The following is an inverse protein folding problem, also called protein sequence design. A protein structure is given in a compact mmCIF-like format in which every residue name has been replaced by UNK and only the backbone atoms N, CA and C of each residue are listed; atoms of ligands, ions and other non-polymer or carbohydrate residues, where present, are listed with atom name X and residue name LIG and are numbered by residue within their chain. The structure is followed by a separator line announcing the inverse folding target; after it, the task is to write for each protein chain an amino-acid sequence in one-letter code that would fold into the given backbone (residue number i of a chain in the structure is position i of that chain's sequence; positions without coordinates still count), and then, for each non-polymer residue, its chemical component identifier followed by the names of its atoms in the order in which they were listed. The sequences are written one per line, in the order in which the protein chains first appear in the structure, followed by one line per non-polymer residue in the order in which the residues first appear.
data_IF_800149002581
#
_entry.id   IF_800149002581
#
_cell.length_a   1.000
_cell.length_b   1.000
_cell.length_c   1.000
_cell.angle_alpha   90.00
_cell.angle_beta   90.00
_cell.angle_gamma   90.00
#
_symmetry.space_group_name_H-M   'P 1'
#
loop_
_entity.id
_entity.type
_entity.pdbx_description
1 polymer ?
#
# COMPACT_ATOMS: atom_id res chain seq x y z
N UNK A 1 -15.71 2.97 -52.33
CA UNK A 1 -14.56 3.66 -52.47
C UNK A 1 -14.39 4.46 -51.83
N UNK A 2 -14.22 4.91 -50.67
CA UNK A 2 -13.59 6.45 -49.94
C UNK A 2 -12.38 6.19 -48.86
N UNK A 3 -11.48 6.85 -49.38
CA UNK A 3 -9.95 6.69 -49.39
C UNK A 3 -9.69 8.30 -48.63
N UNK A 4 -9.66 7.84 -47.68
CA UNK A 4 -9.24 8.77 -45.91
C UNK A 4 -7.72 8.65 -46.03
N UNK A 5 -7.16 9.83 -46.66
CA UNK A 5 -5.67 10.49 -46.41
C UNK A 5 -5.81 10.45 -44.97
N UNK A 6 -4.31 9.99 -44.14
CA UNK A 6 -4.44 10.14 -42.71
C UNK A 6 -2.40 10.69 -43.36
N UNK A 7 -2.48 11.39 -43.35
CA UNK A 7 -0.83 12.67 -42.99
C UNK A 7 -0.28 12.15 -42.36
N UNK A 8 1.13 11.61 -42.35
CA UNK A 8 1.77 11.04 -41.41
C UNK A 8 2.25 12.17 -40.64
N UNK A 9 1.98 12.04 -39.34
CA UNK A 9 2.90 12.81 -37.95
C UNK A 9 3.87 12.11 -37.27
N UNK A 10 5.32 12.70 -37.73
CA UNK A 10 6.07 12.06 -36.79
C UNK A 10 5.88 11.89 -35.42
N UNK A 11 6.25 10.39 -34.79
CA UNK A 11 6.02 10.43 -33.44
C UNK A 11 7.54 11.03 -32.65
N UNK A 12 7.07 11.81 -31.74
CA UNK A 12 7.64 12.26 -30.82
C UNK A 12 8.56 11.24 -29.79
N UNK A 13 9.80 11.38 -29.98
CA UNK A 13 10.67 10.36 -29.43
C UNK A 13 10.32 10.46 -27.60
N UNK A 14 10.13 9.54 -26.92
CA UNK A 14 10.38 10.05 -25.46
C UNK A 14 10.25 8.09 -25.00
N UNK A 15 11.32 7.88 -24.52
CA UNK A 15 11.90 6.51 -23.88
C UNK A 15 12.13 5.72 -24.57
N UNK A 16 13.11 5.40 -24.99
CA UNK A 16 13.76 3.95 -25.74
C UNK A 16 14.10 3.40 -24.54
N UNK A 17 13.10 1.86 -24.67
CA UNK A 17 13.34 0.45 -24.13
C UNK A 17 12.81 -0.38 -25.56
N UNK A 18 13.91 -1.03 -25.86
CA UNK A 18 13.92 -2.14 -26.87
C UNK A 18 12.99 -2.63 -26.67
N UNK A 19 12.00 -3.36 -27.27
CA UNK A 19 11.27 -4.80 -27.39
C UNK A 19 12.24 -5.36 -27.64
N UNK A 20 12.65 -6.13 -26.39
CA UNK A 20 13.34 -7.75 -26.69
C UNK A 20 11.84 -8.48 -27.09
N UNK A 21 12.26 -9.53 -27.55
CA UNK A 21 11.38 -10.67 -28.12
C UNK A 21 11.47 -11.82 -27.26
N UNK A 22 10.16 -11.44 -26.46
CA UNK A 22 10.12 -12.39 -25.12
C UNK A 22 10.32 -13.92 -25.55
N UNK A 23 11.80 -14.27 -25.49
CA UNK A 23 11.63 -16.12 -25.82
C UNK A 23 11.18 -16.62 -24.44
N UNK A 24 10.34 -17.40 -24.57
CA UNK A 24 9.97 -18.61 -23.17
C UNK A 24 11.15 -18.82 -22.10
N UNK A 25 10.63 -18.38 -21.07
CA UNK A 25 11.70 -19.17 -19.58
C UNK A 25 11.84 -17.79 -19.05
N UNK A 26 12.16 -17.92 -17.62
CA UNK A 26 12.83 -16.46 -16.76
C UNK A 26 12.52 -15.06 -16.98
N UNK A 27 11.38 -15.02 -16.09
CA UNK A 27 11.09 -13.13 -15.67
C UNK A 27 11.80 -13.60 -14.65
N UNK A 28 12.70 -13.00 -13.90
CA UNK A 28 13.47 -13.06 -12.59
C UNK A 28 12.59 -12.26 -12.26
N UNK A 29 11.25 -12.74 -12.02
CA UNK A 29 10.46 -11.88 -10.80
C UNK A 29 11.11 -11.52 -8.86
N UNK A 30 11.27 -10.16 -9.33
CA UNK A 30 12.19 -9.72 -8.21
C UNK A 30 11.36 -9.35 -6.81
N UNK A 31 10.29 -10.20 -7.07
CA UNK A 31 8.95 -10.44 -5.71
C UNK A 31 9.00 -11.36 -5.41
N UNK A 32 9.82 -12.44 -5.42
CA UNK A 32 9.70 -13.93 -4.99
C UNK A 32 10.85 -14.26 -4.28
N UNK A 33 10.93 -14.71 -3.44
CA UNK A 33 12.33 -15.36 -2.37
C UNK A 33 11.43 -16.75 -2.44
N UNK A 34 12.43 -17.81 -2.72
CA UNK A 34 12.09 -19.16 -3.14
C UNK A 34 12.79 -19.46 -1.55
N UNK A 35 11.70 -20.08 -0.96
CA UNK A 35 11.68 -21.31 0.10
C UNK A 35 11.42 -22.53 -0.25
N UNK A 36 11.83 -23.62 0.58
CA UNK A 36 11.93 -25.10 0.27
C UNK A 36 11.19 -25.17 -1.35
N UNK A 37 11.07 -26.04 -2.28
CA UNK A 37 10.71 -26.63 -2.83
C UNK A 37 9.13 -26.42 -2.92
N UNK A 38 8.40 -25.37 -3.92
CA UNK A 38 7.35 -25.45 -4.31
C UNK A 38 6.35 -23.97 -3.34
N UNK A 39 6.98 -23.44 -2.27
CA UNK A 39 6.67 -22.08 -1.79
C UNK A 39 7.27 -21.13 -1.77
N UNK A 40 6.62 -19.67 -2.17
CA UNK A 40 7.00 -18.39 -1.72
C UNK A 40 6.13 -17.51 -1.43
N UNK A 41 7.14 -16.44 -0.62
CA UNK A 41 6.25 -15.42 0.09
C UNK A 41 6.20 -14.10 -0.84
N UNK A 42 5.42 -13.29 -0.85
CA UNK A 42 5.14 -11.86 -1.19
C UNK A 42 6.24 -11.04 -0.10
N UNK A 43 7.35 -10.16 -0.74
CA UNK A 43 7.90 -8.94 0.20
C UNK A 43 7.77 -7.52 -0.46
N UNK A 44 6.50 -7.64 -0.91
CA UNK A 44 5.97 -6.57 -1.87
C UNK A 44 4.75 -6.03 -1.31
N UNK A 45 4.83 -4.60 -1.20
CA UNK A 45 3.47 -4.01 -1.04
C UNK A 45 3.40 -2.81 -1.90
N UNK A 46 1.93 -2.95 -2.38
CA UNK A 46 1.24 -2.38 -3.48
C UNK A 46 0.71 -0.68 -2.93
N UNK A 47 1.23 -0.22 -3.88
CA UNK A 47 0.48 1.36 -3.99
C UNK A 47 -0.80 1.74 -4.98
N UNK A 48 -1.41 0.58 -5.99
CA UNK A 48 -1.79 0.19 -7.02
C UNK A 48 -1.71 1.58 -7.95
N UNK A 49 -0.22 1.67 -8.32
CA UNK A 49 -0.52 3.05 -9.29
C UNK A 49 -0.82 2.57 -11.24
N UNK A 50 -0.35 1.29 -11.40
CA UNK A 50 -0.85 0.61 -12.87
C UNK A 50 -2.33 0.23 -12.46
N UNK A 51 -2.87 0.42 -13.22
CA UNK A 51 -4.35 -0.15 -13.58
C UNK A 51 -4.36 -1.71 -14.17
N UNK A 52 -4.95 -2.74 -13.80
CA UNK A 52 -4.54 -4.16 -14.25
C UNK A 52 -5.25 -4.07 -15.44
N UNK A 53 -4.64 -4.82 -16.64
CA UNK A 53 -5.26 -5.19 -17.81
C UNK A 53 -5.71 -6.70 -18.23
N UNK A 54 -5.75 -7.22 -17.22
CA UNK A 54 -6.63 -8.15 -17.36
C UNK A 54 -8.18 -8.38 -18.00
N UNK A 55 -8.27 -9.50 -18.30
CA UNK A 55 -10.00 -9.36 -19.26
C UNK A 55 -10.77 -10.36 -17.72
N UNK A 56 -11.42 -10.32 -16.91
CA UNK A 56 -12.35 -10.47 -16.05
C UNK A 56 -13.71 -10.94 -16.51
N UNK A 57 -14.53 -12.15 -16.11
CA UNK A 57 -15.87 -11.83 -16.43
C UNK A 57 -16.55 -10.95 -15.61
N UNK A 58 -17.97 -10.61 -15.88
CA UNK A 58 -18.90 -9.83 -14.69
C UNK A 58 -19.07 -10.47 -13.75
N UNK A 59 -19.15 -11.43 -13.64
CA UNK A 59 -19.43 -12.46 -11.97
C UNK A 59 -18.46 -11.80 -11.54
N UNK A 60 -17.34 -12.60 -11.89
CA UNK A 60 -15.58 -12.62 -11.26
C UNK A 60 -15.13 -11.14 -10.79
N UNK A 61 -15.89 -9.82 -11.48
CA UNK A 61 -15.82 -8.70 -11.68
C UNK A 61 -16.57 -8.34 -9.95
N UNK A 62 -18.34 -8.73 -9.85
CA UNK A 62 -18.68 -8.32 -8.69
C UNK A 62 -18.18 -8.98 -7.18
N UNK A 63 -17.39 -10.59 -7.94
CA UNK A 63 -17.54 -11.45 -6.80
C UNK A 63 -15.79 -10.78 -6.11
N UNK A 64 -15.28 -10.21 -6.64
CA UNK A 64 -13.72 -10.25 -5.91
C UNK A 64 -13.58 -8.77 -5.87
N UNK A 65 -14.48 -7.78 -6.14
CA UNK A 65 -14.84 -6.29 -5.50
C UNK A 65 -15.63 -6.62 -4.04
N UNK A 66 -16.78 -7.44 -4.26
CA UNK A 66 -17.38 -7.46 -2.81
C UNK A 66 -16.22 -8.09 -1.74
N UNK A 67 -15.41 -8.82 -2.22
CA UNK A 67 -14.89 -9.69 -1.26
C UNK A 67 -13.57 -8.95 -0.49
N UNK A 68 -13.39 -7.69 -1.35
CA UNK A 68 -12.29 -6.69 -1.19
C UNK A 68 -13.49 -6.07 0.12
N UNK A 69 -14.80 -4.95 -0.06
CA UNK A 69 -15.46 -4.78 0.61
C UNK A 69 -15.51 -5.12 2.02
N UNK A 70 -15.98 -6.54 1.74
CA UNK A 70 -16.06 -7.65 3.39
C UNK A 70 -14.47 -7.22 4.14
N UNK A 71 -13.41 -7.39 3.25
CA UNK A 71 -12.35 -7.42 4.17
C UNK A 71 -12.34 -6.03 4.64
N UNK A 72 -12.39 -4.71 3.97
CA UNK A 72 -12.18 -3.13 4.38
C UNK A 72 -13.63 -3.07 5.79
N UNK A 73 -14.51 -3.81 5.23
CA UNK A 73 -15.48 -3.75 6.49
C UNK A 73 -15.13 -4.35 7.82
N UNK A 74 -14.37 -5.38 7.46
CA UNK A 74 -14.04 -6.10 8.80
C UNK A 74 -13.15 -5.45 9.23
N UNK A 75 -11.94 -4.54 8.59
CA UNK A 75 -11.00 -3.96 9.57
C UNK A 75 -11.53 -2.50 10.27
N UNK A 76 -12.82 -2.14 9.62
CA UNK A 76 -13.81 -1.09 10.10
C UNK A 76 -13.93 -1.69 11.35
N UNK A 77 -14.34 -2.76 11.72
CA UNK A 77 -15.06 -3.62 12.64
C UNK A 77 -13.68 -3.10 13.80
N UNK A 78 -12.84 -4.39 13.27
CA UNK A 78 -11.54 -4.53 14.08
C UNK A 78 -11.11 -3.11 14.80
N UNK A 79 -11.01 -2.48 13.98
CA UNK A 79 -10.40 -0.76 14.32
C UNK A 79 -11.26 -0.54 15.43
N UNK A 80 -12.84 -0.48 15.46
CA UNK A 80 -13.43 0.05 16.10
C UNK A 80 -13.51 -0.54 17.44
N UNK A 81 -13.65 -1.93 17.31
CA UNK A 81 -13.38 -2.60 18.59
C UNK A 81 -12.00 -2.55 19.45
N UNK A 82 -11.02 -2.44 18.69
CA UNK A 82 -9.54 -2.97 19.53
C UNK A 82 -9.05 -1.78 20.24
N UNK A 83 -9.23 -1.78 21.50
CA UNK A 83 -8.68 -0.87 22.30
C UNK A 83 -7.27 -0.87 22.54
N UNK A 84 -6.57 -2.06 22.51
CA UNK A 84 -5.18 -2.91 23.16
C UNK A 84 -4.02 -3.22 22.74
N UNK A 85 -4.51 -4.50 21.49
CA UNK A 85 -3.38 -5.10 21.15
C UNK A 85 -2.97 -5.23 19.68
N UNK A 86 -2.54 -4.16 18.97
CA UNK A 86 -1.90 -3.97 17.63
C UNK A 86 -1.43 -5.60 16.89
N UNK A 87 -0.77 -6.78 17.50
CA UNK A 87 -0.11 -7.82 17.30
C UNK A 87 -1.31 -8.66 17.02
N UNK A 88 -2.18 -8.97 17.67
CA UNK A 88 -3.05 -9.93 17.20
C UNK A 88 -4.16 -9.44 15.57
N UNK A 89 -4.26 -7.57 15.90
CA UNK A 89 -5.23 -7.65 14.90
C UNK A 89 -4.32 -7.57 13.19
N UNK A 90 -2.76 -7.41 13.11
CA UNK A 90 -2.19 -7.49 12.14
C UNK A 90 -2.42 -9.25 11.65
N UNK A 91 -2.42 -10.23 12.50
CA UNK A 91 -2.88 -11.78 12.36
C UNK A 91 -3.87 -11.66 12.17
N UNK A 92 -4.90 -10.95 12.41
CA UNK A 92 -6.49 -11.71 12.17
C UNK A 92 -6.83 -10.83 10.32
N UNK A 93 -5.91 -10.14 10.57
CA UNK A 93 -6.48 -8.84 8.96
C UNK A 93 -5.57 -9.95 7.90
N UNK A 94 -4.24 -10.72 8.46
CA UNK A 94 -3.79 -11.28 7.17
C UNK A 94 -4.69 -12.39 6.78
N UNK A 95 -5.42 -13.37 8.02
CA UNK A 95 -6.29 -14.34 8.06
C UNK A 95 -7.06 -14.05 7.15
N UNK A 96 -8.08 -12.72 7.25
CA UNK A 96 -9.09 -12.31 6.51
C UNK A 96 -8.53 -12.50 5.20
N UNK A 97 -7.62 -11.50 4.50
CA UNK A 97 -7.04 -11.14 3.45
C UNK A 97 -7.00 -12.49 2.40
N UNK A 98 -6.22 -13.61 3.32
CA UNK A 98 -5.93 -15.17 2.43
C UNK A 98 -7.51 -15.85 2.73
N UNK A 99 -8.18 -15.88 3.08
CA UNK A 99 -9.08 -16.20 3.31
C UNK A 99 -10.26 -15.57 1.90
N UNK A 100 -10.05 -14.49 1.72
CA UNK A 100 -10.69 -13.98 0.69
C UNK A 100 -9.75 -13.86 -1.14
N UNK A 101 -8.76 -14.61 -0.60
CA UNK A 101 -7.67 -14.86 -1.86
C UNK A 101 -6.84 -14.00 -2.21
N UNK A 102 -6.67 -12.91 -1.28
CA UNK A 102 -5.49 -11.62 -1.81
C UNK A 102 -4.78 -11.62 -1.06
N UNK A 103 -4.04 -10.82 -1.56
CA UNK A 103 -2.39 -10.57 -1.40
C UNK A 103 -2.18 -10.69 0.15
N UNK A 104 -1.66 -11.24 0.85
CA UNK A 104 -0.93 -11.05 1.94
C UNK A 104 0.32 -10.99 2.25
N UNK A 105 0.66 -9.84 2.40
CA UNK A 105 2.41 -9.15 2.66
C UNK A 105 2.24 -9.25 3.83
N UNK A 106 3.94 -9.26 4.20
CA UNK A 106 4.57 -9.33 5.85
C UNK A 106 3.79 -10.29 6.66
N UNK A 107 3.90 -11.49 7.25
CA UNK A 107 4.01 -12.28 8.02
C UNK A 107 5.52 -12.57 8.21
N UNK A 108 6.24 -11.79 8.82
CA UNK A 108 7.76 -11.84 9.18
C UNK A 108 7.24 -11.89 10.57
N UNK A 109 7.92 -13.08 11.09
CA UNK A 109 8.17 -13.34 12.65
C UNK A 109 9.46 -13.00 12.85
N UNK A 110 9.19 -11.82 13.67
CA UNK A 110 11.41 -11.25 14.31
C UNK A 110 11.85 -12.56 15.52
N UNK A 111 11.16 -12.82 15.93
CA UNK A 111 11.43 -14.00 16.72
C UNK A 111 12.04 -15.32 16.17
N UNK A 112 11.50 -15.74 14.84
CA UNK A 112 11.64 -16.69 14.29
C UNK A 112 12.40 -16.74 12.76
N UNK A 113 12.75 -15.19 12.39
CA UNK A 113 12.91 -14.94 11.27
C UNK A 113 12.37 -15.97 10.01
N UNK A 114 11.05 -16.29 10.49
CA UNK A 114 10.45 -17.17 9.32
C UNK A 114 8.81 -16.28 9.03
N UNK A 115 8.15 -16.48 7.53
CA UNK A 115 7.00 -16.23 7.21
C UNK A 115 5.89 -17.01 7.96
N UNK A 116 4.87 -16.64 8.61
CA UNK A 116 3.81 -17.48 8.91
C UNK A 116 3.17 -18.13 7.93
N UNK A 117 3.48 -17.72 6.86
CA UNK A 117 2.25 -18.03 5.58
C UNK A 117 2.62 -18.78 4.28
N UNK A 118 3.03 -19.53 4.15
CA UNK A 118 3.36 -20.22 2.93
C UNK A 118 2.08 -20.35 1.68
N UNK A 119 2.45 -20.10 0.26
CA UNK A 119 1.34 -20.45 -0.55
C UNK A 119 2.02 -20.86 -1.53
N UNK A 120 1.72 -22.14 -2.19
CA UNK A 120 2.17 -22.17 -3.40
C UNK A 120 2.10 -20.96 -4.60
N UNK A 121 2.86 -21.23 -5.50
CA UNK A 121 3.52 -20.43 -6.42
C UNK A 121 2.17 -19.32 -7.17
N UNK A 122 1.33 -20.26 -7.94
CA UNK A 122 -0.03 -19.96 -8.62
C UNK A 122 -1.04 -19.67 -7.61
N UNK A 123 -1.30 -19.70 -6.22
CA UNK A 123 -2.13 -19.36 -5.72
C UNK A 123 -1.88 -17.96 -5.21
N UNK A 124 -0.32 -17.87 -4.86
CA UNK A 124 0.28 -16.22 -4.92
C UNK A 124 -0.35 -15.28 -5.95
N UNK A 125 -0.07 -15.52 -6.97
CA UNK A 125 0.13 -14.77 -8.42
C UNK A 125 -1.22 -14.65 -8.30
N UNK A 126 -2.40 -15.90 -8.16
CA UNK A 126 -3.86 -15.10 -8.41
C UNK A 126 -3.93 -14.13 -7.07
N UNK A 127 -3.72 -14.29 -6.01
CA UNK A 127 -3.85 -13.70 -4.87
C UNK A 127 -3.42 -11.74 -4.99
N UNK A 128 -2.30 -11.94 -5.78
CA UNK A 128 -1.65 -10.31 -6.25
C UNK A 128 -2.64 -9.97 -7.37
N UNK A 129 -2.90 -10.75 -7.68
CA UNK A 129 -4.07 -10.15 -9.34
C UNK A 129 -5.35 -9.60 -8.79
N UNK A 130 -5.69 -10.71 -8.18
CA UNK A 130 -6.99 -10.46 -7.13
C UNK A 130 -6.84 -8.79 -6.72
N UNK A 131 -6.09 -9.14 -5.37
CA UNK A 131 -6.00 -7.67 -4.76
C UNK A 131 -6.00 -6.59 -5.84
N UNK A 132 -4.99 -6.78 -6.60
CA UNK A 132 -5.00 -5.34 -7.54
C UNK A 132 -6.16 -5.23 -8.06
N UNK A 133 -6.76 -6.62 -8.53
CA UNK A 133 -8.46 -6.11 -9.30
C UNK A 133 -9.15 -5.76 -8.82
N UNK A 134 -9.53 -5.48 -7.20
CA UNK A 134 -10.29 -5.89 -6.57
C UNK A 134 -10.36 -4.10 -5.60
N UNK A 135 -9.19 -3.81 -5.75
CA UNK A 135 -8.71 -2.16 -5.26
C UNK A 135 -8.96 -1.22 -6.45
N UNK A 136 -9.26 -1.56 -7.92
CA UNK A 136 -9.64 -0.75 -8.82
C UNK A 136 -11.00 -0.69 -8.86
N UNK A 137 -11.87 -1.92 -8.94
CA UNK A 137 -12.70 -2.16 -8.53
C UNK A 137 -14.02 -1.30 -8.03
N UNK A 138 -13.63 -1.30 -6.76
CA UNK A 138 -13.84 -0.41 -5.02
C UNK A 138 -13.34 0.98 -5.66
N UNK A 139 -12.63 1.26 -6.53
CA UNK A 139 -12.05 3.11 -6.67
C UNK A 139 -13.49 2.97 -7.77
N UNK A 140 -13.66 2.31 -8.71
CA UNK A 140 -15.23 2.89 -9.22
C UNK A 140 -16.02 3.15 -8.21
N UNK A 141 -16.47 2.09 -7.88
CA UNK A 141 -17.97 1.87 -6.44
C UNK A 141 -17.63 2.91 -5.93
N UNK A 142 -16.74 3.49 -5.56
CA UNK A 142 -16.57 4.21 -4.44
C UNK A 142 -16.19 6.21 -4.54
N UNK A 143 -16.47 6.16 -6.07
CA UNK A 143 -15.59 7.52 -6.28
C UNK A 143 -16.81 8.80 -6.66
N UNK A 144 -18.10 8.34 -6.04
CA UNK A 144 -18.88 9.04 -6.68
C UNK A 144 -19.55 9.81 -5.47
N UNK A 145 -19.53 9.68 -4.33
CA UNK A 145 -19.75 10.82 -3.06
C UNK A 145 -18.54 11.14 -2.26
N UNK A 146 -18.40 11.81 -1.65
CA UNK A 146 -17.26 12.43 -0.54
C UNK A 146 -17.46 11.46 0.12
N UNK A 147 -18.76 10.97 1.13
CA UNK A 147 -18.80 10.05 1.65
C UNK A 147 -18.10 8.54 1.79
N UNK A 148 -18.28 8.13 0.72
CA UNK A 148 -17.45 7.31 0.26
C UNK A 148 -16.17 6.83 -0.03
N UNK A 149 -15.70 8.43 -1.02
CA UNK A 149 -14.97 8.55 -0.76
C UNK A 149 -13.68 8.60 0.29
N UNK A 150 -14.29 9.03 1.47
CA UNK A 150 -13.28 9.39 2.60
C UNK A 150 -13.67 7.80 3.24
N UNK A 151 -14.81 6.88 3.07
CA UNK A 151 -14.83 5.66 4.20
C UNK A 151 -13.96 5.02 3.49
N UNK A 152 -13.77 4.71 2.08
CA UNK A 152 -13.02 3.37 1.43
C UNK A 152 -11.66 4.00 1.24
N UNK A 153 -11.14 5.49 1.22
CA UNK A 153 -9.57 6.04 1.33
C UNK A 153 -9.21 5.52 3.03
N UNK A 154 -10.01 5.86 4.08
CA UNK A 154 -9.85 5.02 5.74
C UNK A 154 -9.30 3.38 5.52
N UNK A 155 -10.30 3.10 5.34
CA UNK A 155 -10.43 1.72 5.49
C UNK A 155 -9.24 1.16 4.49
N UNK A 156 -8.73 1.07 3.34
CA UNK A 156 -7.95 0.90 2.53
C UNK A 156 -6.65 1.60 2.91
N UNK A 157 -6.25 2.85 3.31
CA UNK A 157 -5.24 2.99 4.03
C UNK A 157 -4.86 2.36 5.42
N UNK A 158 -6.03 1.74 6.23
CA UNK A 158 -5.64 1.05 7.38
C UNK A 158 -5.29 -0.40 6.70
N UNK A 159 -5.55 -1.11 5.70
CA UNK A 159 -5.12 -2.25 5.48
C UNK A 159 -3.62 -1.97 4.72
N UNK A 160 -3.47 -0.89 3.97
CA UNK A 160 -1.91 -0.78 3.36
C UNK A 160 -1.05 -0.35 5.03
N UNK A 161 -1.14 0.20 5.87
CA UNK A 161 -0.21 0.41 6.75
C UNK A 161 -0.46 -0.98 7.64
N UNK A 162 -1.14 -1.85 7.80
CA UNK A 162 -1.34 -3.18 8.83
C UNK A 162 0.08 -4.05 7.51
N UNK A 163 -0.23 -3.94 5.90
CA UNK A 163 0.80 -4.56 5.11
C UNK A 163 2.12 -3.81 5.33
N UNK A 164 2.26 -3.13 5.79
CA UNK A 164 3.49 -2.37 5.64
C UNK A 164 4.35 -2.33 7.54
N UNK A 165 2.84 -2.55 8.19
CA UNK A 165 3.80 -2.79 9.63
C UNK A 165 4.83 -4.19 9.99
N UNK A 166 4.47 -4.75 8.59
CA UNK A 166 4.91 -6.65 8.79
C UNK A 166 6.13 -6.29 7.92
N UNK A 167 6.67 -5.33 7.38
CA UNK A 167 7.91 -5.19 6.52
C UNK A 167 9.19 -4.58 7.46
N UNK A 168 10.11 -5.24 6.89
CA UNK A 168 11.50 -4.42 7.81
C UNK A 168 11.60 -3.53 7.06
N UNK A 169 12.60 -2.25 7.89
CA UNK A 169 12.44 -1.23 7.89
C UNK A 169 12.73 -0.68 6.46
N UNK A 170 14.57 -1.10 6.09
CA UNK A 170 15.19 -1.32 4.85
C UNK A 170 14.36 -1.14 3.36
N UNK A 171 13.17 -2.18 3.78
CA UNK A 171 11.95 -2.64 2.80
C UNK A 171 11.23 -1.02 2.47
N UNK A 172 10.78 -0.66 3.55
CA UNK A 172 9.88 0.67 3.40
C UNK A 172 11.06 1.80 2.82
N UNK A 173 11.81 1.98 3.20
CA UNK A 173 12.81 2.46 3.14
C UNK A 173 12.78 2.88 1.02
N UNK A 174 13.02 1.41 0.62
CA UNK A 174 13.21 0.96 -0.75
C UNK A 174 11.78 1.33 -1.47
N UNK A 175 10.90 1.28 -0.80
CA UNK A 175 9.68 1.43 -1.44
C UNK A 175 9.41 2.96 -1.53
N UNK A 176 9.48 3.41 -0.53
CA UNK A 176 9.81 5.50 -0.51
C UNK A 176 10.09 5.96 -1.14
N UNK A 177 11.70 5.25 -1.63
CA UNK A 177 12.30 5.81 -2.69
C UNK A 177 11.83 5.48 -4.09
N UNK A 178 11.29 4.34 -4.15
CA UNK A 178 10.94 3.89 -5.79
C UNK A 178 9.74 5.10 -5.76
N UNK A 179 8.33 4.37 -5.04
CA UNK A 179 7.28 5.20 -4.92
C UNK A 179 6.88 6.66 -4.91
N UNK A 180 7.69 6.90 -4.07
CA UNK A 180 7.89 8.64 -3.53
C UNK A 180 8.93 9.37 -3.91
N UNK A 181 9.66 8.77 -4.75
CA UNK A 181 11.09 9.85 -5.00
C UNK A 181 11.68 10.21 -4.04
N UNK A 182 11.51 9.77 -2.84
CA UNK A 182 12.39 10.00 -0.93
C UNK A 182 13.82 9.32 -1.18
N UNK A 183 14.90 9.93 -1.76
CA UNK A 183 16.34 9.76 -1.99
C UNK A 183 16.69 9.96 -0.49
N UNK A 184 16.59 10.11 0.50
CA UNK A 184 16.90 10.70 2.01
C UNK A 184 17.61 9.65 2.70
N UNK A 185 19.24 10.33 2.42
CA UNK A 185 20.29 9.47 3.71
C UNK A 185 20.17 9.03 5.10
N UNK A 186 20.61 8.23 5.77
CA UNK A 186 21.02 8.10 7.01
C UNK A 186 21.82 8.89 7.57
N UNK A 187 21.64 9.28 8.52
CA UNK A 187 22.32 10.00 9.65
C UNK A 187 23.73 9.53 9.79
N UNK A 188 24.91 9.91 9.52
CA UNK A 188 25.78 9.29 10.12
C UNK A 188 26.21 10.34 12.05
N UNK A 189 27.39 9.42 12.68
CA UNK A 189 27.83 9.74 13.94
C UNK A 189 28.57 11.02 13.66
N UNK A 190 28.72 11.33 12.61
CA UNK A 190 30.14 12.29 12.16
C UNK A 190 28.98 13.91 11.92
N UNK A 191 27.91 13.47 11.38
CA UNK A 191 27.02 14.81 11.05
C UNK A 191 26.67 15.45 12.48
N UNK A 192 27.27 17.19 11.94
CA UNK A 192 27.38 17.81 12.56
C UNK A 192 25.95 18.37 13.63
N UNK A 193 24.67 18.13 13.39
CA UNK A 193 23.24 17.97 13.33
C UNK A 193 23.40 17.24 14.58
N UNK A 194 23.79 15.72 14.63
CA UNK A 194 23.49 14.76 15.26
C UNK A 194 24.70 15.10 16.76
N UNK A 195 26.23 15.38 16.53
CA UNK A 195 27.27 15.87 17.37
C UNK A 195 26.20 17.00 18.27
N UNK A 196 25.51 17.79 17.54
CA UNK A 196 25.08 19.23 18.36
C UNK A 196 23.64 18.55 18.75
N UNK A 197 23.23 17.89 18.41
CA UNK A 197 21.43 17.55 19.02
C UNK A 197 20.97 15.55 18.91
N UNK A 198 21.83 15.09 19.21
CA UNK A 198 21.46 14.00 19.56
C UNK A 198 19.99 13.71 20.62
N UNK A 199 20.78 14.14 21.83
CA UNK A 199 20.07 13.97 22.96
C UNK A 199 18.44 14.28 22.20
N UNK A 200 18.18 15.83 21.32
CA UNK A 200 16.89 16.45 21.21
C UNK A 200 16.37 15.32 20.36
N UNK A 201 17.19 14.51 19.03
CA UNK A 201 16.94 13.67 18.60
C UNK A 201 16.26 12.39 18.75
N UNK A 202 16.91 12.15 19.56
CA UNK A 202 16.23 10.89 20.82
C UNK A 202 15.07 10.81 21.80
N UNK A 203 15.36 12.43 21.78
CA UNK A 203 13.60 12.57 23.04
C UNK A 203 12.64 12.23 22.83
N UNK A 204 12.56 12.21 21.68
CA UNK A 204 10.94 11.86 21.02
C UNK A 204 11.06 10.37 20.63
N UNK A 205 11.88 9.76 20.69
CA UNK A 205 11.66 8.21 20.72
C UNK A 205 11.82 7.86 21.86
N UNK A 206 12.01 8.05 23.34
CA UNK A 206 12.36 7.46 24.70
C UNK A 206 10.72 7.66 25.20
N UNK A 207 10.13 8.59 25.02
CA UNK A 207 8.86 9.10 25.24
C UNK A 207 7.57 7.83 24.42
N UNK A 208 7.90 7.15 23.34
CA UNK A 208 6.93 6.61 22.83
C UNK A 208 7.26 4.96 22.47
N UNK A 209 8.33 4.51 23.42
CA UNK A 209 8.51 3.51 23.59
C UNK A 209 8.34 2.75 25.23
N UNK A 210 7.16 1.83 24.65
CA UNK A 210 6.56 1.25 25.60
C UNK A 210 7.63 -0.11 25.91
N UNK A 211 8.54 -0.45 25.85
CA UNK A 211 9.61 -1.23 26.07
C UNK A 211 10.71 -0.57 26.31
N UNK A 212 11.82 -0.52 27.23
CA UNK A 212 12.90 -0.47 27.70
C UNK A 212 13.65 -0.06 26.51
N UNK A 213 14.57 0.51 25.64
CA UNK A 213 15.19 0.35 24.83
C UNK A 213 16.86 -0.63 25.53
N UNK A 214 17.00 -1.42 25.12
CA UNK A 214 17.81 -2.11 25.69
C UNK A 214 19.35 -2.16 24.78
N UNK A 215 19.59 -1.34 23.79
CA UNK A 215 20.59 -0.57 22.86
C UNK A 215 20.47 0.98 22.64
N UNK A 216 21.34 1.42 22.64
CA UNK A 216 21.88 2.82 22.77
C UNK A 216 21.50 3.13 20.69
N UNK A 217 20.67 4.00 20.54
CA UNK A 217 19.93 4.33 19.17
C UNK A 217 20.93 4.66 18.61
N UNK A 218 21.19 4.87 17.61
CA UNK A 218 22.46 5.43 16.80
C UNK A 218 22.13 6.40 15.99
N UNK A 219 23.21 7.10 14.89
CA UNK A 219 22.45 8.37 14.18
C UNK A 219 22.02 7.27 13.08
N UNK A 220 22.57 6.17 12.43
CA UNK A 220 22.38 5.37 11.05
C UNK A 220 20.63 4.99 11.63
N UNK A 221 19.89 4.94 12.46
CA UNK A 221 18.66 4.92 12.38
C UNK A 221 17.32 6.10 12.17
N UNK A 222 18.75 6.78 12.18
CA UNK A 222 17.74 7.83 11.79
C UNK A 222 17.59 8.70 10.18
N UNK A 223 16.56 9.00 9.65
CA UNK A 223 16.75 9.65 7.73
C UNK A 223 16.53 11.12 8.35
N UNK A 224 16.87 12.07 7.51
CA UNK A 224 17.28 13.70 7.35
C UNK A 224 16.50 13.28 5.90
N UNK A 225 14.54 14.46 6.75
CA UNK A 225 14.01 14.44 5.26
C UNK A 225 13.25 15.89 5.22
N UNK A 226 13.22 16.40 4.51
CA UNK A 226 12.69 18.12 4.52
C UNK A 226 11.31 18.01 4.79
N UNK A 227 10.99 18.85 5.74
CA UNK A 227 9.81 18.55 7.05
C UNK A 227 8.27 18.24 6.33
N UNK A 228 8.18 18.97 5.12
CA UNK A 228 7.30 18.83 4.20
C UNK A 228 6.73 17.46 3.85
N UNK A 229 7.84 16.46 3.77
CA UNK A 229 7.65 14.84 3.48
C UNK A 229 7.31 14.07 4.39
N UNK A 230 7.15 14.92 5.93
CA UNK A 230 7.23 14.04 6.83
C UNK A 230 5.86 14.96 8.09
N UNK A 231 5.02 16.06 7.21
CA UNK A 231 3.81 16.56 7.59
C UNK A 231 3.08 15.67 8.87
N UNK A 232 2.90 14.66 8.70
CA UNK A 232 2.11 13.54 9.27
C UNK A 232 2.85 13.62 10.41
N UNK A 233 4.09 13.63 10.85
CA UNK A 233 4.98 13.18 12.01
C UNK A 233 4.86 14.69 12.45
N UNK A 234 5.26 15.85 11.73
CA UNK A 234 5.06 16.98 12.63
C UNK A 234 4.31 17.76 13.32
N UNK A 235 2.96 17.40 12.23
CA UNK A 235 1.47 17.63 13.14
C UNK A 235 1.38 17.60 14.50
N UNK A 236 1.99 16.03 14.85
CA UNK A 236 1.53 15.41 16.29
C UNK A 236 3.19 15.81 16.88
N UNK A 237 4.07 16.50 16.68
CA UNK A 237 5.22 16.70 17.46
C UNK A 237 5.99 15.72 17.60
N UNK A 238 5.95 14.72 16.85
CA UNK A 238 6.81 13.30 16.93
C UNK A 238 8.04 13.25 16.15
N UNK A 239 8.88 13.98 15.66
CA UNK A 239 10.00 14.24 14.88
C UNK A 239 10.85 15.46 15.71
N UNK A 240 11.63 15.22 15.41
CA UNK A 240 12.79 16.61 15.58
C UNK A 240 13.04 17.41 14.80
N UNK A 241 13.17 19.14 14.41
CA UNK A 241 12.71 19.93 13.39
C UNK A 241 13.86 20.79 13.87
N UNK A 242 14.89 21.06 12.82
CA UNK A 242 16.07 22.01 12.38
C UNK A 242 16.40 22.10 11.33
N UNK A 243 16.51 23.64 10.85
CA UNK A 243 16.58 24.42 9.65
C UNK A 243 15.58 23.46 8.20
N UNK A 244 14.57 23.47 8.81
CA UNK A 244 13.44 22.91 7.45
C UNK A 244 13.48 21.66 7.51
N UNK A 245 14.51 20.57 7.85
CA UNK A 245 14.74 19.46 7.52
C UNK A 245 14.23 18.89 9.14
N UNK A 246 13.19 17.40 8.76
CA UNK A 246 12.69 16.67 10.10
C UNK A 246 13.40 15.91 10.13
N UNK A 247 14.12 14.85 11.08
CA UNK A 247 14.75 13.77 11.44
C UNK A 247 14.04 12.71 12.10
N UNK A 248 13.56 11.93 11.39
CA UNK A 248 12.50 10.91 11.11
C UNK A 248 13.43 9.53 11.65
N UNK A 249 12.82 9.02 12.77
CA UNK A 249 13.04 7.25 13.23
C UNK A 249 12.75 6.54 11.95
N UNK A 250 13.91 5.39 11.86
CA UNK A 250 13.08 4.19 10.52
C UNK A 250 11.98 3.57 10.94
N UNK A 251 11.40 3.69 11.97
CA UNK A 251 10.24 2.76 12.40
C UNK A 251 9.18 3.80 11.93
N UNK A 252 8.98 5.19 12.19
CA UNK A 252 7.90 5.88 11.90
C UNK A 252 8.15 5.93 10.28
N UNK A 253 8.77 5.63 9.13
CA UNK A 253 8.52 5.75 8.02
C UNK A 253 7.16 5.19 7.41
N UNK A 254 6.50 3.79 8.17
CA UNK A 254 4.89 3.70 7.84
C UNK A 254 4.15 4.86 7.90
N UNK A 255 4.30 5.54 9.16
CA UNK A 255 3.72 6.76 8.91
C UNK A 255 3.77 7.90 8.17
N UNK A 256 4.80 8.02 7.35
CA UNK A 256 4.73 8.46 5.70
C UNK A 256 4.24 7.86 4.84
N UNK A 257 4.81 6.79 4.66
CA UNK A 257 4.29 5.47 3.25
C UNK A 257 2.27 5.89 3.75
N UNK A 258 1.86 5.50 4.87
CA UNK A 258 0.74 6.07 4.84
C UNK A 258 0.41 7.38 4.60
N UNK A 259 0.49 8.02 4.89
CA UNK A 259 0.20 9.21 4.52
C UNK A 259 0.47 9.47 2.77
N UNK A 260 1.49 9.54 2.26
CA UNK A 260 1.45 9.25 1.03
C UNK A 260 0.22 8.53 0.11
N UNK A 261 0.50 7.39 0.77
CA UNK A 261 -0.85 6.44 -0.21
C UNK A 261 -1.96 6.83 0.07
N UNK A 262 -2.60 7.71 1.78
CA UNK A 262 -4.26 7.86 1.54
C UNK A 262 -4.24 9.06 0.50
N UNK A 263 -3.24 10.37 0.60
CA UNK A 263 -3.32 11.46 -0.38
C UNK A 263 -3.51 10.80 -2.01
N UNK A 264 -2.37 9.83 -2.51
CA UNK A 264 -2.67 9.60 -3.89
C UNK A 264 -3.74 8.95 -4.01
N UNK A 265 -4.78 8.25 -3.49
CA UNK A 265 -5.66 7.35 -3.59
C UNK A 265 -6.76 8.24 -3.68
N UNK A 266 -6.90 9.49 -2.31
CA UNK A 266 -7.90 10.64 -2.71
C UNK A 266 -7.77 10.84 -4.09
N UNK A 267 -6.35 11.56 -4.23
CA UNK A 267 -6.44 12.01 -5.73
C UNK A 267 -6.93 11.23 -7.34
N UNK A 268 -6.50 9.73 -7.03
CA UNK A 268 -6.62 9.02 -8.02
C UNK A 268 -8.67 9.01 -8.08
N UNK A 269 -9.31 8.96 -7.13
CA UNK A 269 -10.56 8.54 -6.84
C UNK A 269 -11.33 9.89 -7.09
N UNK A 270 -10.87 11.18 -7.42
CA UNK A 270 -11.27 12.00 -7.82
C UNK A 270 -11.01 12.70 -9.78
N UNK A 271 -9.66 12.16 -9.67
CA UNK A 271 -9.85 11.24 -11.37
C UNK A 271 -10.58 10.24 -11.90
N UNK A 272 -11.02 8.92 -11.46
CA UNK A 272 -11.75 8.37 -11.50
C UNK A 272 -13.46 9.11 -11.77
N UNK A 273 -13.61 9.56 -10.58
CA UNK A 273 -15.55 10.15 -11.04
C UNK A 273 -15.10 11.17 -12.27
N UNK A 274 -14.19 11.52 -13.02
CA UNK A 274 -14.32 12.17 -13.67
C UNK A 274 -14.74 11.69 -15.08
N UNK A 275 -14.51 10.15 -14.96
CA UNK A 275 -15.09 9.47 -16.02
C UNK A 275 -16.25 8.72 -15.51
N UNK A 276 -17.13 9.00 -14.66
CA UNK A 276 -18.04 7.74 -14.00
C UNK A 276 -18.93 7.57 -14.96
N UNK A 277 -19.29 8.48 -15.96
CA UNK A 277 -20.36 9.09 -16.81
C UNK A 277 -20.28 8.38 -18.56
N UNK A 278 -19.08 7.62 -18.55
CA UNK A 278 -18.48 7.18 -19.92
C UNK A 278 -18.90 5.26 -19.27
N UNK A 279 -18.50 5.40 -17.64
CA UNK A 279 -18.44 4.18 -17.46
C UNK A 279 -19.95 3.75 -17.11
N UNK A 280 -20.62 4.58 -16.64
CA UNK A 280 -22.70 4.41 -16.17
C UNK A 280 -22.95 3.93 -17.73
N UNK A 281 -22.70 4.18 -18.95
CA UNK A 281 -23.10 3.98 -20.19
C UNK A 281 -23.35 2.41 -20.40
N UNK A 282 -22.82 1.56 -19.64
CA UNK A 282 -22.76 0.14 -19.34
C UNK A 282 -23.79 -0.03 -18.51
N UNK A 283 -25.53 -0.22 -18.20
CA UNK A 283 -26.24 -0.81 -17.36
C UNK A 283 -25.64 -1.39 -16.38
N UNK A 284 -25.16 -2.63 -17.05
CA UNK A 284 -24.59 -3.83 -16.27
C UNK A 284 -23.52 -3.51 -15.29
N UNK A 285 -22.68 -2.53 -15.53
CA UNK A 285 -21.62 -2.50 -14.68
C UNK A 285 -22.27 -1.36 -13.64
N UNK A 286 -23.22 -0.05 -14.06
CA UNK A 286 -23.99 0.80 -13.79
C UNK A 286 -24.34 0.17 -12.40
N UNK A 287 -25.36 -0.69 -12.77
CA UNK A 287 -26.17 -1.48 -11.40
C UNK A 287 -25.51 -2.26 -10.54
N UNK A 288 -24.45 -2.64 -11.22
CA UNK A 288 -23.49 -4.11 -10.14
C UNK A 288 -22.42 -2.45 -9.52
N UNK A 289 -21.96 -1.47 -9.43
CA UNK A 289 -21.46 -0.90 -9.22
C UNK A 289 -21.99 -0.10 -8.25
N UNK A 290 -23.28 0.49 -8.46
CA UNK A 290 -24.11 1.18 -7.55
C UNK A 290 -24.80 -0.13 -6.64
N UNK A 291 -25.20 -0.84 -6.35
CA UNK A 291 -25.03 -2.67 -5.47
C UNK A 291 -24.13 -2.05 -4.47
N UNK A 292 -22.66 -2.65 -5.23
CA UNK A 292 -21.70 -2.62 -4.27
C UNK A 292 -21.25 -1.34 -3.40
N UNK A 293 -22.13 -0.02 -3.53
CA UNK A 293 -21.58 0.81 -2.81
C UNK A 293 -22.54 1.59 -2.04
N UNK A 294 -24.32 0.51 -2.41
CA UNK A 294 -25.63 0.99 -1.58
C UNK A 294 -25.24 0.01 -0.50
N UNK A 295 -23.85 -1.03 -0.16
CA UNK A 295 -24.09 -2.49 0.66
C UNK A 295 -23.58 -1.53 2.01
N UNK A 296 -23.56 -0.40 2.66
CA UNK A 296 -23.22 0.21 3.79
C UNK A 296 -24.54 -0.03 4.73
N UNK A 297 -25.77 -0.46 4.66
CA UNK A 297 -26.94 -1.32 5.21
C UNK A 297 -27.26 -2.64 5.02
N UNK A 298 -26.39 -3.69 4.43
CA UNK A 298 -26.19 -4.97 4.40
C UNK A 298 -25.27 -5.71 5.79
N UNK A 299 -25.59 -6.27 6.54
CA UNK A 299 -25.09 -6.88 7.65
C UNK A 299 -24.91 -8.23 6.63
N UNK A 300 -23.32 -8.14 6.50
CA UNK A 300 -23.13 -9.53 6.47
C UNK A 300 -22.23 -10.14 7.31
N UNK A 301 -23.19 -11.24 7.60
CA UNK A 301 -23.47 -12.10 8.60
C UNK A 301 -21.76 -12.48 8.87
N UNK A 302 -21.33 -11.41 9.95
CA UNK A 302 -20.64 -11.76 10.80
C UNK A 302 -20.74 -12.87 11.52
N UNK A 303 -20.18 -14.18 11.07
CA UNK A 303 -20.34 -15.29 11.83
C UNK A 303 -19.12 -15.98 12.25
#
# INVERSE_FOLDING_TARGET
KIQIHVSRKEPMIINNRKLKERKNGDVEDDYLMSGEIGYTTTKYVSFYDEAPHDIIGIHEFQSVGVSRLQVLKQIEFIYNSSSENQDNTNKEINLLTKQHKFNTEGNYDDSNKQFLMKFKRHELNEAIKNDNISHFICRLAYCRTEELRKWFVTQETRLFYYRLQSLEPDKILDILRKKCGMNYEQLKEDDQIWVNHADDIRFLRKFRSTKPVKQATLASDFIKVPFKDAISLVQNRQVFLSRGFAYVYISDLNSIARAQFRAKLSAQLNKAYKFIGTIFKDERLSSMLLAMSNHNTIDFNIQ
#
